data_IF_697937183667
#
_entry.id   IF_697937183667
#
_cell.length_a   1.000
_cell.length_b   1.000
_cell.length_c   1.000
_cell.angle_alpha   90.00
_cell.angle_beta   90.00
_cell.angle_gamma   90.00
#
_symmetry.space_group_name_H-M   'P 1'
#
loop_
_entity.id
_entity.type
_entity.pdbx_description
1 polymer ?
#
# COMPACT_ATOMS: atom_id res chain seq x y z
N UNK A 1 42.74 -22.75 -0.76
CA UNK A 1 41.68 -22.36 0.14
C UNK A 1 41.23 -20.95 0.99
N UNK A 2 41.30 -20.05 1.79
CA UNK A 2 40.83 -19.35 2.13
C UNK A 2 40.34 -18.24 1.22
N UNK A 3 40.73 -18.06 -0.05
CA UNK A 3 40.53 -16.64 -0.97
C UNK A 3 39.36 -17.48 -1.54
N UNK A 4 39.05 -19.31 -1.92
CA UNK A 4 37.84 -19.48 -2.18
C UNK A 4 36.50 -19.25 -1.27
N UNK A 5 36.74 -19.19 -0.11
CA UNK A 5 36.25 -19.21 1.28
C UNK A 5 35.51 -17.67 1.41
N UNK A 6 36.35 -16.42 1.27
CA UNK A 6 35.96 -14.95 1.16
C UNK A 6 35.30 -14.98 -0.36
N UNK A 7 35.47 -15.49 -1.06
CA UNK A 7 34.58 -14.78 -2.37
C UNK A 7 33.35 -15.32 -2.29
N UNK A 8 33.13 -16.90 -1.63
CA UNK A 8 31.86 -17.26 -1.28
C UNK A 8 31.20 -16.45 -0.33
N UNK A 9 31.42 -16.10 0.62
CA UNK A 9 31.41 -14.93 2.07
C UNK A 9 31.01 -14.06 1.25
N UNK A 10 31.54 -13.32 0.22
CA UNK A 10 31.07 -12.01 0.27
C UNK A 10 30.11 -12.07 -1.24
N UNK A 11 30.25 -13.22 -1.96
CA UNK A 11 28.99 -13.35 -3.02
C UNK A 11 27.67 -13.52 -2.53
N UNK A 12 27.62 -14.23 -0.76
CA UNK A 12 26.16 -14.67 -0.08
C UNK A 12 25.73 -13.30 0.34
N UNK A 13 27.04 -12.60 0.74
CA UNK A 13 26.22 -11.18 1.58
C UNK A 13 26.16 -10.00 0.08
N UNK A 14 26.52 -9.89 -0.88
CA UNK A 14 25.84 -9.40 -2.28
C UNK A 14 24.56 -10.18 -2.46
N UNK A 15 24.63 -11.01 -2.59
CA UNK A 15 23.39 -11.68 -3.06
C UNK A 15 22.09 -11.63 -1.78
N UNK A 16 22.35 -11.44 -0.46
CA UNK A 16 21.38 -10.98 0.65
C UNK A 16 21.03 -9.70 0.13
N UNK A 17 21.95 -8.76 0.29
CA UNK A 17 21.53 -7.61 -0.17
C UNK A 17 21.04 -7.09 -1.16
N UNK A 18 21.26 -7.84 -2.08
CA UNK A 18 20.29 -7.31 -3.49
C UNK A 18 18.77 -7.97 -3.40
N UNK A 19 18.76 -9.55 -2.89
CA UNK A 19 17.73 -9.74 -2.37
C UNK A 19 16.65 -8.37 -1.63
N UNK A 20 17.75 -7.80 -0.48
CA UNK A 20 16.93 -7.32 0.44
C UNK A 20 16.11 -5.71 -0.51
N UNK A 21 16.38 -5.36 -1.35
CA UNK A 21 16.00 -4.83 -1.75
C UNK A 21 14.42 -3.83 -1.79
N UNK A 22 14.28 -3.03 -1.40
CA UNK A 22 12.32 -2.73 -1.26
C UNK A 22 11.56 -3.18 -2.23
N UNK A 23 11.84 -3.00 -3.18
CA UNK A 23 11.30 -3.29 -4.50
C UNK A 23 11.16 -4.88 -4.50
N UNK A 24 11.76 -5.78 -4.22
CA UNK A 24 11.79 -7.35 -4.52
C UNK A 24 11.19 -7.39 -2.95
N UNK A 25 11.38 -6.72 -2.00
CA UNK A 25 10.93 -7.33 -0.79
C UNK A 25 8.79 -6.83 -1.19
N UNK A 26 8.28 -6.34 -1.84
CA UNK A 26 7.45 -5.60 -2.19
C UNK A 26 6.42 -7.09 -2.81
N UNK A 27 7.46 -7.26 -4.09
CA UNK A 27 6.98 -8.10 -5.36
C UNK A 27 7.08 -8.99 -4.53
N UNK A 28 7.59 -9.82 -3.86
CA UNK A 28 7.44 -11.39 -2.88
C UNK A 28 6.28 -11.05 -2.04
N UNK A 29 6.06 -10.07 -1.90
CA UNK A 29 4.34 -9.77 -1.37
C UNK A 29 3.23 -10.10 -1.73
N UNK A 30 3.60 -9.36 -2.73
CA UNK A 30 2.60 -9.53 -3.83
C UNK A 30 2.00 -10.92 -4.47
N UNK A 31 2.97 -11.52 -4.76
CA UNK A 31 3.60 -12.82 -5.59
C UNK A 31 2.56 -14.08 -4.71
N UNK A 32 2.97 -14.07 -3.13
CA UNK A 32 2.33 -14.41 -2.13
C UNK A 32 0.92 -14.77 -2.12
N UNK A 33 0.58 -13.21 -2.08
CA UNK A 33 -0.96 -13.00 -2.13
C UNK A 33 -1.55 -13.48 -3.27
N UNK A 34 -1.35 -13.19 -4.47
CA UNK A 34 -1.43 -13.94 -5.91
C UNK A 34 -1.70 -15.51 -5.92
N UNK A 35 -0.31 -15.78 -5.18
CA UNK A 35 -1.01 -17.44 -5.13
C UNK A 35 -1.91 -17.69 -3.69
N UNK A 36 -2.16 -17.38 -3.02
CA UNK A 36 -3.88 -17.20 -2.07
C UNK A 36 -4.67 -17.06 -2.65
N UNK A 37 -4.87 -16.02 -3.53
CA UNK A 37 -6.09 -15.15 -4.82
C UNK A 37 -6.45 -16.96 -5.31
N UNK A 38 -5.55 -17.31 -6.12
CA UNK A 38 -5.72 -18.49 -6.74
C UNK A 38 -6.31 -19.84 -6.13
N UNK A 39 -6.75 -19.58 -4.88
CA UNK A 39 -7.39 -21.09 -3.83
C UNK A 39 -8.80 -20.12 -3.64
N UNK A 40 -9.44 -19.25 -4.50
CA UNK A 40 -10.36 -18.85 -4.34
C UNK A 40 -11.26 -19.98 -4.99
N UNK A 41 -12.57 -19.78 -4.83
CA UNK A 41 -13.22 -21.02 -5.62
C UNK A 41 -13.76 -20.40 -6.91
N UNK A 42 -14.19 -21.46 -7.93
CA UNK A 42 -15.15 -20.92 -9.04
C UNK A 42 -15.94 -19.69 -9.21
N UNK A 43 -15.72 -18.76 -9.79
CA UNK A 43 -16.43 -17.50 -10.35
C UNK A 43 -16.09 -16.27 -9.08
N UNK A 44 -14.75 -16.39 -9.06
CA UNK A 44 -13.55 -15.39 -8.51
C UNK A 44 -12.82 -15.31 -9.74
N UNK A 45 -12.53 -14.23 -10.38
CA UNK A 45 -11.61 -13.89 -11.48
C UNK A 45 -10.64 -12.43 -10.97
N UNK A 46 -9.69 -12.90 -11.03
CA UNK A 46 -8.12 -12.34 -10.55
C UNK A 46 -7.25 -11.82 -11.62
N UNK A 47 -7.35 -10.65 -10.98
CA UNK A 47 -6.38 -9.42 -11.89
C UNK A 47 -5.38 -8.76 -10.80
N UNK A 48 -3.78 -9.32 -11.54
CA UNK A 48 -2.80 -9.22 -10.67
C UNK A 48 -2.21 -7.72 -11.38
N UNK A 49 -1.49 -6.73 -10.56
CA UNK A 49 -0.66 -5.64 -10.91
C UNK A 49 -1.13 -4.95 -12.35
N UNK A 50 -2.58 -4.17 -11.92
CA UNK A 50 -3.35 -3.78 -12.35
C UNK A 50 -2.61 -2.03 -12.68
N UNK A 51 -2.49 -1.43 -14.02
CA UNK A 51 -2.29 -0.48 -13.92
C UNK A 51 -3.06 0.81 -14.37
N UNK A 52 -3.77 1.45 -13.77
CA UNK A 52 -4.86 2.22 -14.72
C UNK A 52 -4.50 3.74 -14.73
N UNK A 53 -5.27 4.70 -15.63
CA UNK A 53 -5.32 6.03 -15.80
C UNK A 53 -6.13 6.47 -14.43
N UNK A 54 -5.73 7.75 -14.37
CA UNK A 54 -6.08 8.56 -13.62
C UNK A 54 -6.50 10.24 -13.96
N UNK A 55 -7.11 11.21 -13.59
CA UNK A 55 -6.93 12.19 -13.46
C UNK A 55 -5.46 13.22 -13.45
N UNK A 56 -4.87 12.31 -12.61
CA UNK A 56 -3.35 13.02 -12.24
C UNK A 56 -2.02 11.83 -12.90
N UNK A 57 -2.51 11.52 -13.67
CA UNK A 57 -1.69 10.28 -13.93
C UNK A 57 -1.70 8.64 -14.22
N UNK A 58 -1.03 7.92 -12.95
CA UNK A 58 -1.33 7.05 -13.38
C UNK A 58 -1.77 6.17 -11.65
N UNK A 59 -2.51 5.04 -11.48
CA UNK A 59 -2.16 3.84 -10.09
C UNK A 59 -1.93 2.73 -10.74
N UNK A 60 -1.13 1.71 -9.73
CA UNK A 60 -1.15 0.80 -9.51
C UNK A 60 -1.61 -0.02 -8.77
N UNK A 61 -2.39 -1.03 -9.02
CA UNK A 61 -3.04 -1.90 -7.74
C UNK A 61 -2.80 -3.34 -8.09
N UNK A 62 -2.11 -3.25 -6.65
CA UNK A 62 -1.43 -4.92 -6.73
C UNK A 62 -2.41 -6.43 -6.92
N UNK A 63 -3.83 -5.93 -6.48
CA UNK A 63 -4.81 -7.53 -6.83
C UNK A 63 -6.66 -6.72 -7.10
N UNK A 64 -7.09 -7.19 -8.29
CA UNK A 64 -8.37 -7.11 -7.88
C UNK A 64 -8.82 -8.04 -8.24
N UNK A 65 -10.17 -8.36 -7.38
CA UNK A 65 -10.96 -9.80 -7.58
C UNK A 65 -12.37 -9.49 -7.59
N UNK A 66 -13.14 -9.74 -8.62
CA UNK A 66 -14.37 -9.91 -9.64
C UNK A 66 -14.92 -11.15 -9.37
N UNK A 67 -15.93 -10.50 -8.58
CA UNK A 67 -16.60 -11.86 -8.36
C UNK A 67 -18.74 -11.83 -8.43
N UNK A 68 -19.42 -12.32 -7.95
CA UNK A 68 -20.90 -11.94 -7.71
C UNK A 68 -20.92 -11.16 -6.61
N UNK A 69 -19.93 -11.28 -6.02
CA UNK A 69 -20.47 -10.59 -4.77
C UNK A 69 -20.34 -9.02 -4.24
N UNK A 70 -18.73 -8.84 -5.37
CA UNK A 70 -18.52 -7.87 -5.10
C UNK A 70 -17.21 -7.57 -6.13
N UNK A 71 -16.74 -6.34 -6.16
CA UNK A 71 -14.88 -5.96 -6.89
C UNK A 71 -14.36 -5.98 -5.74
N UNK A 72 -13.24 -6.63 -5.00
CA UNK A 72 -11.88 -6.58 -3.88
C UNK A 72 -10.65 -5.56 -4.61
N UNK A 73 -10.79 -4.97 -3.89
CA UNK A 73 -9.48 -4.43 -4.42
C UNK A 73 -8.74 -4.10 -3.25
N UNK A 74 -7.45 -4.54 -3.32
CA UNK A 74 -6.51 -5.52 -2.62
C UNK A 74 -5.17 -5.03 -2.52
N UNK A 75 -5.02 -4.35 -1.53
CA UNK A 75 -3.75 -2.95 -1.20
C UNK A 75 -2.66 -4.25 -0.53
N UNK A 76 -1.18 -4.90 -0.65
CA UNK A 76 -0.47 -5.53 -0.26
C UNK A 76 0.65 -5.17 0.92
N UNK A 77 1.15 -5.24 1.98
CA UNK A 77 2.07 -4.86 2.49
C UNK A 77 2.81 -6.17 3.33
N UNK A 78 3.77 -5.98 2.34
CA UNK A 78 5.02 -7.26 2.90
C UNK A 78 6.31 -6.86 4.01
N UNK A 79 5.33 -5.88 5.48
CA UNK A 79 6.04 -5.69 6.64
C UNK A 79 5.65 -6.72 7.58
N UNK A 80 7.03 -6.99 8.90
CA UNK A 80 6.98 -7.59 10.08
C UNK A 80 6.76 -6.35 11.25
N UNK A 81 6.83 -7.39 12.20
CA UNK A 81 6.85 -6.55 13.52
C UNK A 81 5.87 -6.12 14.09
N UNK A 82 5.66 -4.88 14.94
CA UNK A 82 4.35 -4.45 14.74
C UNK A 82 4.08 -3.24 14.12
N UNK A 83 2.56 -3.40 13.71
CA UNK A 83 2.24 -2.11 12.61
C UNK A 83 1.48 -1.10 13.99
N UNK A 84 1.83 0.36 13.94
CA UNK A 84 0.87 1.01 14.13
C UNK A 84 0.33 2.13 13.16
N UNK A 85 -1.07 2.12 13.72
CA UNK A 85 -2.21 3.27 12.83
C UNK A 85 -3.56 3.39 12.93
N UNK A 86 -3.75 4.88 12.98
CA UNK A 86 -5.09 4.84 12.64
C UNK A 86 -5.60 5.38 11.45
N UNK A 87 -7.23 4.73 11.00
CA UNK A 87 -7.93 4.78 9.47
C UNK A 87 -7.58 6.40 8.89
N UNK A 88 -7.40 7.53 9.83
CA UNK A 88 -7.54 8.68 9.06
C UNK A 88 -6.34 9.51 9.40
N UNK A 89 -5.19 8.67 10.16
CA UNK A 89 -3.67 9.16 10.40
C UNK A 89 -3.13 9.53 8.15
N UNK A 90 -2.46 10.45 8.10
CA UNK A 90 -1.32 10.35 7.02
C UNK A 90 -0.87 9.13 6.74
N UNK A 91 0.29 8.49 8.11
CA UNK A 91 1.41 7.69 8.38
C UNK A 91 0.86 6.95 9.17
N UNK A 92 1.28 5.41 9.04
CA UNK A 92 1.31 4.51 9.99
C UNK A 92 2.87 4.16 10.20
N UNK A 93 3.03 3.46 11.52
CA UNK A 93 4.23 3.19 11.82
C UNK A 93 4.76 1.31 12.08
N UNK A 94 5.86 1.42 11.52
CA UNK A 94 5.97 -0.16 11.63
C UNK A 94 7.15 -0.01 12.53
N UNK A 95 7.61 -0.89 13.76
CA UNK A 95 8.52 -0.86 14.60
C UNK A 95 9.21 -2.56 14.94
N UNK A 96 10.76 -2.20 14.65
CA UNK A 96 10.69 -3.77 14.57
C UNK A 96 11.44 -3.97 15.76
N UNK A 97 11.57 -4.92 16.50
CA UNK A 97 12.79 -5.50 17.18
C UNK A 97 13.95 -5.43 16.89
N UNK A 98 14.95 -4.40 17.25
CA UNK A 98 16.22 -4.41 16.95
C UNK A 98 17.04 -5.87 17.93
N UNK A 99 18.57 -4.97 17.85
CA UNK A 99 19.22 -5.76 18.38
C UNK A 99 19.62 -5.89 19.81
N UNK A 100 19.37 -7.04 20.77
CA UNK A 100 19.76 -6.65 22.07
C UNK A 100 21.38 -5.97 22.21
N UNK A 101 21.25 -4.79 22.85
CA UNK A 101 22.28 -4.31 23.70
C UNK A 101 22.67 -4.27 24.51
N UNK A 102 23.98 -3.98 25.41
CA UNK A 102 23.88 -4.02 27.05
C UNK A 102 22.92 -3.41 28.11
N UNK A 103 22.21 -2.57 27.48
CA UNK A 103 21.74 -1.44 28.39
C UNK A 103 19.83 -1.89 28.00
N UNK A 104 19.46 -2.71 27.07
CA UNK A 104 18.40 -3.17 26.72
C UNK A 104 18.24 -3.60 25.11
N UNK A 105 17.11 -3.88 24.69
CA UNK A 105 16.70 -4.04 23.35
C UNK A 105 16.17 -2.57 22.62
N UNK A 106 17.43 -2.63 21.40
CA UNK A 106 16.92 -0.97 20.61
C UNK A 106 15.69 -1.50 19.43
N UNK A 107 14.40 -0.51 19.68
CA UNK A 107 13.70 -1.04 18.64
C UNK A 107 13.75 0.21 17.63
N UNK A 108 13.66 -0.31 16.15
CA UNK A 108 13.78 0.64 15.04
C UNK A 108 12.28 1.01 14.33
N UNK A 109 12.08 2.31 14.52
CA UNK A 109 11.16 2.61 13.71
C UNK A 109 10.70 3.20 12.35
N UNK A 110 10.26 2.86 11.52
CA UNK A 110 9.54 3.10 10.20
C UNK A 110 8.38 3.71 9.79
N UNK A 111 8.22 4.95 9.41
CA UNK A 111 7.26 5.72 8.95
C UNK A 111 6.67 5.04 7.38
N UNK A 112 5.81 5.07 7.20
CA UNK A 112 5.03 4.80 6.12
C UNK A 112 3.70 5.42 5.72
N UNK A 113 3.54 5.58 4.54
CA UNK A 113 1.92 5.93 4.08
C UNK A 113 0.72 5.43 4.39
N UNK A 114 -0.06 5.66 4.92
CA UNK A 114 -1.07 5.33 5.33
C UNK A 114 -2.24 4.19 3.86
N UNK A 115 -2.02 2.46 4.42
CA UNK A 115 -1.96 2.11 2.60
C UNK A 115 -3.77 2.42 2.54
N UNK A 116 -4.72 2.57 3.69
CA UNK A 116 -6.22 2.51 3.52
C UNK A 116 -6.24 3.85 2.58
N UNK A 117 -5.32 4.96 2.79
CA UNK A 117 -5.51 6.16 1.69
C UNK A 117 -4.47 5.53 0.39
N UNK A 118 -4.35 5.03 0.33
CA UNK A 118 -3.85 4.08 -1.14
C UNK A 118 -4.54 3.50 -1.88
N UNK A 119 -5.23 2.61 -0.99
CA UNK A 119 -6.45 1.88 -1.70
C UNK A 119 -8.00 2.78 -2.40
N UNK A 120 -7.82 3.55 -1.12
CA UNK A 120 -8.94 4.75 -1.54
C UNK A 120 -8.83 5.16 -2.58
N UNK A 121 -7.61 5.23 -3.32
CA UNK A 121 -7.37 6.28 -4.48
C UNK A 121 -7.12 5.12 -5.49
N UNK A 122 -7.22 3.76 -5.26
CA UNK A 122 -7.38 2.25 -6.39
C UNK A 122 -8.70 2.43 -6.47
N UNK A 123 -9.64 2.33 -5.12
CA UNK A 123 -11.15 2.14 -5.23
C UNK A 123 -11.70 3.07 -6.58
N UNK A 124 -11.29 4.45 -6.31
CA UNK A 124 -12.00 5.64 -7.23
C UNK A 124 -11.51 5.77 -8.95
N UNK A 125 -10.15 5.15 -8.44
CA UNK A 125 -9.78 4.91 -9.59
C UNK A 125 -10.76 3.75 -10.66
N UNK A 126 -10.71 2.74 -10.16
CA UNK A 126 -11.72 1.67 -10.46
C UNK A 126 -12.91 1.98 -10.77
N UNK A 127 -13.28 2.77 -9.43
CA UNK A 127 -15.25 3.74 -10.16
C UNK A 127 -15.34 4.13 -11.38
N UNK A 128 -14.31 5.02 -11.47
CA UNK A 128 -14.25 5.97 -12.76
C UNK A 128 -14.25 5.03 -13.70
N UNK A 129 -13.16 3.94 -14.04
CA UNK A 129 -12.73 3.16 -15.19
C UNK A 129 -14.80 2.50 -15.39
N UNK A 130 -15.23 1.88 -14.33
CA UNK A 130 -16.80 1.31 -14.58
C UNK A 130 -17.73 2.40 -14.94
N UNK A 131 -17.36 3.42 -14.39
CA UNK A 131 -18.52 4.17 -14.34
C UNK A 131 -19.96 4.25 -15.68
N UNK A 132 -19.25 3.73 -16.28
CA UNK A 132 -20.51 3.85 -17.61
C UNK A 132 -21.07 2.21 -17.46
N UNK A 133 -20.83 1.45 -17.06
CA UNK A 133 -21.22 0.22 -16.41
C UNK A 133 -22.44 -0.49 -15.17
N UNK A 134 -21.97 0.97 -14.48
CA UNK A 134 -22.83 1.14 -13.34
C UNK A 134 -22.31 1.52 -12.36
N UNK A 135 -22.80 1.25 -11.18
CA UNK A 135 -22.35 1.44 -9.39
C UNK A 135 -22.83 0.16 -8.82
N UNK A 136 -21.21 -0.31 -8.49
CA UNK A 136 -20.84 -1.58 -8.27
C UNK A 136 -20.15 -1.49 -6.69
N UNK A 137 -20.55 -2.67 -6.25
CA UNK A 137 -19.99 -3.17 -4.52
C UNK A 137 -18.28 -3.14 -4.39
N UNK A 138 -17.84 -2.09 -4.00
CA UNK A 138 -16.51 -2.02 -4.39
C UNK A 138 -15.88 -2.21 -2.72
N UNK A 139 -15.09 -3.12 -2.50
CA UNK A 139 -14.77 -3.45 -1.30
C UNK A 139 -13.14 -3.47 -1.38
N UNK A 140 -12.79 -2.48 -0.40
CA UNK A 140 -11.05 -2.17 -0.48
C UNK A 140 -10.82 -3.10 0.88
N UNK A 141 -9.95 -4.04 0.36
CA UNK A 141 -8.79 -4.40 1.29
C UNK A 141 -7.39 -4.23 1.92
N UNK A 142 -7.15 -4.09 2.27
CA UNK A 142 -5.78 -3.76 2.61
C UNK A 142 -5.12 -5.03 3.39
N UNK A 143 -4.03 -5.95 3.36
CA UNK A 143 -3.31 -6.80 3.71
C UNK A 143 -2.32 -7.21 3.52
N UNK A 144 -1.83 -7.51 5.27
CA UNK A 144 -0.16 -7.29 5.58
C UNK A 144 0.42 -8.76 5.75
N UNK A 145 1.72 -8.99 5.29
CA UNK A 145 2.07 -10.15 6.06
C UNK A 145 1.86 -10.68 7.38
N UNK A 146 1.72 -12.25 7.09
CA UNK A 146 1.44 -12.99 8.34
C UNK A 146 2.46 -12.89 9.31
N UNK A 147 3.81 -11.92 9.36
CA UNK A 147 4.55 -11.53 10.16
C UNK A 147 4.26 -10.14 10.94
N UNK A 148 3.52 -9.45 10.41
CA UNK A 148 3.02 -8.10 11.18
C UNK A 148 1.85 -8.56 12.17
N UNK A 149 2.31 -7.85 13.46
CA UNK A 149 1.42 -7.87 14.52
C UNK A 149 0.58 -6.64 14.39
N UNK A 150 -0.69 -6.25 14.13
CA UNK A 150 -1.42 -5.48 13.84
C UNK A 150 -2.07 -4.44 14.88
N UNK A 151 -1.60 -3.36 15.39
CA UNK A 151 -1.74 -2.41 16.35
C UNK A 151 -2.38 -1.27 15.61
N UNK A 152 -3.75 -1.76 15.27
CA UNK A 152 -4.47 -0.87 14.22
C UNK A 152 -5.81 -0.32 14.94
N UNK A 153 -6.73 0.63 14.81
CA UNK A 153 -7.89 1.20 14.74
C UNK A 153 -7.78 1.64 13.27
N UNK A 154 -9.11 0.97 12.68
CA UNK A 154 -9.61 0.85 11.89
C UNK A 154 -10.91 0.69 11.35
N UNK A 155 -12.31 1.12 12.10
CA UNK A 155 -13.25 0.85 12.32
C UNK A 155 -14.07 0.11 10.95
N UNK A 156 -13.92 1.12 9.90
CA UNK A 156 -14.54 1.15 8.46
C UNK A 156 -13.45 0.65 7.59
N UNK A 157 -12.92 -0.18 7.77
CA UNK A 157 -11.84 -0.62 7.09
C UNK A 157 -11.28 -2.21 7.04
N UNK A 158 -11.24 -2.75 6.23
CA UNK A 158 -10.86 -4.14 6.12
C UNK A 158 -9.39 -3.75 6.12
N UNK A 159 -9.00 -4.59 7.03
CA UNK A 159 -7.29 -4.99 7.17
C UNK A 159 -7.06 -5.79 8.14
N UNK A 160 -6.22 -7.06 7.03
CA UNK A 160 -6.03 -7.93 7.74
C UNK A 160 -4.54 -8.67 7.49
N UNK A 161 -4.17 -9.51 8.01
CA UNK A 161 -2.99 -10.64 7.97
C UNK A 161 -3.25 -11.39 6.37
N UNK A 162 -2.18 -11.97 5.73
CA UNK A 162 -2.12 -13.14 4.50
C UNK A 162 -3.13 -13.98 4.82
N UNK A 163 -3.09 -14.93 5.99
CA UNK A 163 -3.94 -15.98 6.96
C UNK A 163 -5.46 -15.78 6.30
N UNK A 164 -5.55 -14.64 6.86
CA UNK A 164 -7.05 -14.16 7.04
C UNK A 164 -8.06 -13.61 5.77
N UNK A 165 -6.91 -13.10 4.64
CA UNK A 165 -7.39 -12.73 3.68
C UNK A 165 -8.43 -13.52 2.79
N UNK A 166 -8.58 -14.78 2.32
CA UNK A 166 -9.32 -15.72 2.04
C UNK A 166 -11.00 -15.75 2.47
N UNK A 167 -10.38 -15.99 3.77
CA UNK A 167 -11.92 -15.78 5.12
C UNK A 167 -12.62 -14.64 4.74
N UNK A 168 -12.12 -13.38 4.79
CA UNK A 168 -12.68 -12.36 4.83
C UNK A 168 -13.43 -11.98 3.31
N UNK A 169 -12.63 -12.53 2.65
CA UNK A 169 -13.70 -12.07 0.94
C UNK A 169 -14.48 -12.93 1.07
N UNK A 170 -14.43 -14.53 1.37
CA UNK A 170 -15.60 -15.45 1.38
C UNK A 170 -16.64 -15.17 2.35
N UNK A 171 -16.83 -14.22 3.61
CA UNK A 171 -17.69 -13.63 4.13
C UNK A 171 -18.69 -12.85 3.53
N UNK A 172 -18.20 -12.13 1.97
CA UNK A 172 -19.08 -11.44 1.13
C UNK A 172 -19.76 -12.75 0.56
N UNK A 173 -20.78 -13.37 0.81
CA UNK A 173 -21.68 -14.34 -0.02
C UNK A 173 -22.97 -13.50 -0.77
N UNK A 174 -23.39 -12.20 -0.52
CA UNK A 174 -24.65 -12.00 -1.16
C UNK A 174 -24.25 -11.44 -2.57
N UNK A 175 -25.31 -12.52 -3.39
CA UNK A 175 -25.06 -11.98 -4.96
C UNK A 175 -25.40 -10.32 -5.66
N UNK A 176 -24.74 -9.47 -5.73
CA UNK A 176 -24.77 -8.64 -6.41
C UNK A 176 -24.65 -8.11 -7.72
N UNK A 177 -23.75 -8.98 -8.53
CA UNK A 177 -23.04 -8.71 -9.58
C UNK A 177 -23.29 -9.75 -10.63
N UNK A 178 -24.23 -9.46 -12.15
CA UNK A 178 -24.72 -10.64 -12.69
C UNK A 178 -22.96 -11.02 -13.59
N UNK A 179 -23.38 -12.41 -14.03
CA UNK A 179 -22.25 -13.07 -14.79
C UNK A 179 -21.80 -12.45 -15.99
N UNK A 180 -22.94 -11.83 -16.95
CA UNK A 180 -23.00 -10.94 -17.96
C UNK A 180 -21.96 -9.54 -17.30
N UNK A 181 -22.78 -9.05 -16.04
CA UNK A 181 -21.54 -7.27 -16.11
C UNK A 181 -20.04 -7.87 -15.46
N UNK A 182 -19.99 -9.15 -14.52
CA UNK A 182 -18.51 -9.65 -14.75
C UNK A 182 -18.01 -9.77 -15.78
N UNK A 183 -18.20 -10.14 -17.17
CA UNK A 183 -17.08 -10.49 -18.24
C UNK A 183 -17.04 -8.71 -18.73
N UNK A 184 -18.07 -8.07 -18.55
CA UNK A 184 -18.09 -6.65 -18.91
C UNK A 184 -16.85 -5.82 -18.29
N UNK A 185 -17.19 -5.83 -16.71
CA UNK A 185 -16.08 -5.30 -15.94
C UNK A 185 -14.62 -5.85 -16.00
N UNK A 186 -14.50 -7.53 -16.42
CA UNK A 186 -12.99 -7.91 -16.84
C UNK A 186 -12.44 -7.27 -17.87
N UNK A 187 -13.65 -7.55 -18.88
CA UNK A 187 -13.19 -7.02 -20.45
C UNK A 187 -12.64 -5.29 -19.91
N UNK A 188 -13.11 -4.47 -19.61
CA UNK A 188 -13.37 -2.80 -19.63
C UNK A 188 -12.04 -2.79 -18.57
N UNK A 189 -11.69 -3.55 -17.58
CA UNK A 189 -10.67 -3.29 -16.63
C UNK A 189 -9.24 -3.79 -17.47
N UNK A 190 -9.35 -5.15 -18.27
CA UNK A 190 -8.04 -5.74 -18.54
C UNK A 190 -7.85 -4.52 -20.24
N UNK A 191 -8.97 -3.63 -20.83
CA UNK A 191 -8.65 -2.94 -21.88
C UNK A 191 -7.84 -1.38 -21.30
N UNK A 192 -8.29 -1.04 -20.03
CA UNK A 192 -7.85 0.35 -19.41
C UNK A 192 -6.20 -0.37 -18.70
N UNK A 193 -6.03 -1.21 -18.80
CA UNK A 193 -4.59 -1.74 -17.92
C UNK A 193 -3.20 -1.52 -19.05
N UNK A 194 -3.15 -0.50 -19.01
CA UNK A 194 -1.71 0.17 -19.25
C UNK A 194 -0.19 -0.79 -18.91
N UNK A 195 0.22 -1.55 -19.94
CA UNK A 195 0.80 -2.74 -20.19
C UNK A 195 2.37 -2.15 -20.71
N UNK A 196 2.34 -1.02 -21.32
CA UNK A 196 3.51 -0.18 -21.41
C UNK A 196 4.89 0.21 -20.75
N UNK A 197 5.51 -0.67 -21.03
CA UNK A 197 7.19 -0.54 -19.72
C UNK A 197 7.41 0.57 -19.29
N UNK A 198 7.39 1.44 -20.42
CA UNK A 198 7.92 2.69 -20.34
C UNK A 198 7.13 3.75 -19.78
N UNK A 199 5.59 3.50 -19.68
CA UNK A 199 4.85 4.51 -18.89
C UNK A 199 4.62 3.73 -17.75
N UNK A 200 4.74 2.46 -17.21
CA UNK A 200 4.83 1.98 -15.86
C UNK A 200 6.49 1.94 -15.02
N UNK A 201 7.26 2.37 -15.48
CA UNK A 201 8.70 2.85 -15.36
C UNK A 201 8.20 4.76 -14.76
N UNK A 202 8.11 5.25 -15.76
CA UNK A 202 7.41 6.60 -15.64
C UNK A 202 6.92 6.75 -14.33
N UNK A 203 5.57 5.76 -13.93
CA UNK A 203 4.68 5.96 -13.20
C UNK A 203 6.03 5.57 -11.34
N UNK A 204 6.69 4.40 -11.17
CA UNK A 204 7.52 4.67 -10.47
C UNK A 204 8.57 6.00 -10.55
N UNK A 205 9.20 6.25 -11.05
CA UNK A 205 9.68 7.46 -11.10
C UNK A 205 9.45 8.41 -10.79
N UNK A 206 7.66 8.84 -11.09
CA UNK A 206 6.72 9.91 -10.87
C UNK A 206 6.61 9.75 -8.99
N UNK A 207 6.49 8.95 -8.93
CA UNK A 207 6.03 8.47 -7.14
C UNK A 207 7.22 8.55 -6.41
N UNK A 208 8.32 8.39 -6.93
CA UNK A 208 9.49 8.43 -5.89
C UNK A 208 9.93 9.81 -6.28
N UNK A 209 10.26 10.78 -7.46
CA UNK A 209 9.95 12.40 -7.84
C UNK A 209 8.86 12.74 -6.26
N UNK A 210 7.55 12.72 -6.47
CA UNK A 210 6.83 13.08 -5.23
C UNK A 210 7.23 13.11 -3.86
N UNK A 211 7.70 11.54 -3.62
CA UNK A 211 7.91 11.44 -2.41
C UNK A 211 9.25 12.25 -1.93
N UNK A 212 10.22 12.56 -2.52
CA UNK A 212 11.52 13.26 -2.74
C UNK A 212 11.23 14.87 -2.91
N UNK A 213 10.03 15.31 -3.22
CA UNK A 213 9.38 16.49 -3.32
C UNK A 213 8.83 16.84 -1.94
N UNK A 214 8.01 15.94 -1.66
CA UNK A 214 7.36 16.33 -0.27
C UNK A 214 8.56 16.46 0.91
N UNK A 215 9.20 15.43 0.92
CA UNK A 215 10.25 15.50 1.68
C UNK A 215 10.96 17.10 1.60
N UNK A 216 11.90 17.05 1.03
CA UNK A 216 12.10 18.97 1.13
C UNK A 216 11.49 19.49 1.00
N UNK A 217 9.99 20.13 0.52
CA UNK A 217 9.18 20.75 0.96
C UNK A 217 9.00 21.38 2.55
N UNK A 218 8.74 19.73 3.27
CA UNK A 218 8.85 19.58 4.53
C UNK A 218 10.15 20.35 5.88
N UNK A 219 11.55 19.78 4.86
CA UNK A 219 12.83 20.08 5.43
C UNK A 219 12.82 21.98 5.18
N UNK A 220 12.46 22.14 4.04
CA UNK A 220 12.47 23.54 4.57
C UNK A 220 11.00 24.49 4.81
N UNK A 221 10.51 23.72 5.86
CA UNK A 221 9.10 24.55 6.18
C UNK A 221 8.20 24.75 5.22
N UNK A 222 7.62 24.27 3.80
CA UNK A 222 6.97 24.36 3.37
C UNK A 222 5.72 23.42 3.30
N UNK A 223 4.54 23.39 3.68
CA UNK A 223 3.66 22.67 3.65
C UNK A 223 3.45 21.57 1.91
N UNK A 224 3.69 20.77 1.87
CA UNK A 224 3.01 20.28 0.57
C UNK A 224 1.90 19.83 -0.15
N UNK A 225 0.81 20.43 0.95
CA UNK A 225 -0.32 20.28 -0.07
C UNK A 225 -0.56 21.76 -0.56
N UNK A 226 -0.42 22.71 -0.05
CA UNK A 226 -1.02 24.19 -0.27
C UNK A 226 0.15 25.14 -0.47
N UNK A 227 1.26 24.94 -0.48
CA UNK A 227 3.01 25.46 -0.36
C UNK A 227 3.37 26.79 0.82
N UNK A 228 1.84 26.80 1.92
CA UNK A 228 1.87 27.78 3.01
C UNK A 228 2.85 27.44 3.91
N UNK A 229 3.15 27.89 4.57
CA UNK A 229 4.84 27.71 5.58
C UNK A 229 4.28 26.48 6.39
N UNK A 230 4.94 25.71 6.94
CA UNK A 230 4.68 25.12 8.48
C UNK A 230 5.20 25.30 9.38
N UNK A 231 4.49 26.04 10.44
CA UNK A 231 4.50 26.17 12.00
C UNK A 231 4.64 25.07 12.71
N UNK A 232 5.92 25.56 14.08
CA UNK A 232 6.03 24.75 15.01
C UNK A 232 4.62 24.84 15.86
N UNK A 233 3.88 23.76 16.34
CA UNK A 233 3.01 23.60 17.13
C UNK A 233 2.94 22.52 18.20
N UNK A 234 2.19 22.80 19.36
CA UNK A 234 1.95 21.99 20.74
C UNK A 234 1.28 21.37 20.43
N UNK A 235 1.20 19.91 20.62
CA UNK A 235 -0.17 19.27 20.68
C UNK A 235 0.12 18.25 22.17
N UNK A 236 -1.06 17.29 22.03
CA UNK A 236 -1.08 16.63 23.27
C UNK A 236 0.08 15.57 23.55
N UNK A 237 0.61 14.80 22.22
CA UNK A 237 1.58 14.34 22.16
C UNK A 237 3.33 14.80 21.52
N UNK A 238 3.24 15.65 21.89
CA UNK A 238 4.43 16.53 21.58
C UNK A 238 4.26 17.73 20.26
N UNK A 239 5.84 18.29 20.13
CA UNK A 239 5.53 18.91 19.10
C UNK A 239 5.63 19.05 17.95
N UNK A 240 4.71 19.23 17.15
CA UNK A 240 4.65 18.64 15.21
C UNK A 240 4.60 19.89 14.47
N UNK A 241 4.84 19.99 13.38
CA UNK A 241 4.50 20.69 12.43
C UNK A 241 3.20 21.36 11.68
N UNK A 242 2.42 22.20 12.26
CA UNK A 242 1.17 22.40 11.38
C UNK A 242 1.35 23.49 10.41
N UNK A 243 0.66 23.16 9.15
CA UNK A 243 -0.06 24.29 7.99
C UNK A 243 -0.26 25.46 8.63
N UNK A 244 0.56 26.93 8.35
CA UNK A 244 -0.51 28.35 8.79
C UNK A 244 -1.21 28.69 8.23
N UNK A 245 -1.94 27.82 7.10
CA UNK A 245 -3.05 28.07 6.54
C UNK A 245 -4.07 26.94 7.31
N UNK A 246 -3.94 26.75 8.44
CA UNK A 246 -5.56 26.05 9.53
C UNK A 246 -6.54 27.10 9.53
N UNK A 247 -8.02 26.68 9.67
CA UNK A 247 -8.58 25.48 9.11
C UNK A 247 -8.33 24.98 7.79
N UNK A 248 -8.81 26.05 6.55
CA UNK A 248 -8.50 25.60 5.12
C UNK A 248 -7.44 24.43 4.95
N UNK A 249 -6.23 24.25 5.44
CA UNK A 249 -5.47 23.20 5.26
C UNK A 249 -4.91 22.83 6.45
N UNK A 250 -5.35 21.82 6.06
CA UNK A 250 -5.03 20.47 7.89
C UNK A 250 -4.14 19.89 8.04
N UNK A 251 -2.74 20.23 7.14
CA UNK A 251 -1.67 19.34 6.81
C UNK A 251 -0.90 19.25 8.32
N UNK A 252 -0.49 18.32 8.70
CA UNK A 252 0.49 17.95 10.15
C UNK A 252 1.49 17.33 9.76
N UNK A 253 3.00 17.29 10.12
CA UNK A 253 3.89 16.15 10.89
C UNK A 253 4.32 16.62 11.81
N UNK A 254 4.75 15.12 12.69
CA UNK A 254 5.27 15.34 14.14
C UNK A 254 6.51 15.34 13.60
N UNK A 255 7.35 16.36 14.57
CA UNK A 255 9.05 16.70 14.80
C UNK A 255 8.93 15.29 15.58
N UNK A 256 10.20 14.53 15.33
CA UNK A 256 10.60 13.12 15.85
C UNK A 256 11.97 14.09 16.69
#
# INVERSE_FOLDING_TARGET
>A
MYILILIGIIGLAVLKAVLSLPGRIGKSGERRVARKLEWLSEGYIVRNDIMLPTQYGTTQIDHVVVSPYGIFVIETKNYKGWIFGYENSEEWKQSLVGKKRWYGWSSEQHKFRNPIRQNKAHTIAIKNILSDLGDFKIIPIVVFSDHADLKITTPNYLVVNWCDLRSVIRQHSTPCISESSIKAIISKLDSANIKEKEIRQTHVASVQRNLTQRKHAIENRICPKCGAALVERYGRYGTFLGCSSYPKCKFTVNLD
#
